data_IF_902050046571
#
_entry.id   IF_902050046571
#
_cell.length_a   1.000
_cell.length_b   1.000
_cell.length_c   1.000
_cell.angle_alpha   90.00
_cell.angle_beta   90.00
_cell.angle_gamma   90.00
#
_symmetry.space_group_name_H-M   'P 1'
#
loop_
_entity.id
_entity.type
_entity.pdbx_description
1 polymer ?
#
# COMPACT_ATOMS: atom_id res chain seq x y z
N UNK A 1 56.34 -2.92 43.49
CA UNK A 1 55.05 -3.02 43.44
C UNK A 1 54.78 -2.62 42.38
N UNK A 2 54.08 -3.07 41.13
CA UNK A 2 53.22 -2.55 39.99
C UNK A 2 52.20 -1.52 40.21
N UNK A 3 51.72 -0.27 39.84
CA UNK A 3 50.56 0.07 39.41
C UNK A 3 50.32 0.30 37.89
N UNK A 4 49.37 0.03 37.32
CA UNK A 4 49.14 -0.05 36.27
C UNK A 4 47.71 0.88 36.07
N UNK A 5 47.47 1.49 35.10
CA UNK A 5 47.20 2.08 34.06
C UNK A 5 45.35 1.83 34.10
N UNK A 6 44.51 2.95 33.67
CA UNK A 6 43.63 2.52 32.73
C UNK A 6 42.98 4.42 32.64
N UNK A 7 43.46 4.45 31.39
CA UNK A 7 42.50 5.56 30.29
C UNK A 7 40.80 5.19 30.10
N UNK A 8 39.74 5.53 30.43
CA UNK A 8 38.54 5.57 30.08
C UNK A 8 37.99 6.46 29.02
N UNK A 9 38.06 6.03 27.76
CA UNK A 9 37.66 6.78 26.27
C UNK A 9 36.33 5.99 26.38
N UNK A 10 35.45 7.00 26.97
CA UNK A 10 33.94 7.07 26.33
C UNK A 10 33.43 7.54 25.16
N UNK A 11 33.53 6.15 24.24
CA UNK A 11 32.94 6.44 22.95
C UNK A 11 31.42 6.07 23.38
N UNK A 12 30.70 7.24 22.96
CA UNK A 12 28.96 7.23 22.82
C UNK A 12 28.76 7.09 21.42
N UNK A 13 28.37 5.85 20.85
CA UNK A 13 27.83 5.53 20.01
C UNK A 13 26.34 5.92 20.10
N UNK A 14 25.94 7.11 19.28
CA UNK A 14 24.29 7.11 18.75
C UNK A 14 24.01 6.56 17.55
N UNK A 15 23.84 5.23 17.90
CA UNK A 15 23.25 5.01 16.53
C UNK A 15 21.66 4.90 16.52
N UNK A 16 21.14 5.67 15.35
CA UNK A 16 20.21 6.15 15.07
C UNK A 16 18.50 5.24 15.26
N UNK A 17 17.73 6.41 16.00
CA UNK A 17 16.50 6.41 16.10
C UNK A 17 16.28 7.37 15.15
N UNK A 18 15.51 6.42 14.07
CA UNK A 18 14.79 7.42 13.12
C UNK A 18 14.92 7.04 11.28
N UNK A 19 14.72 5.99 11.25
CA UNK A 19 14.65 5.66 9.62
C UNK A 19 13.14 5.11 9.30
N UNK A 20 12.22 5.03 10.16
CA UNK A 20 10.85 4.75 9.86
C UNK A 20 9.87 5.76 9.17
N UNK A 21 10.59 7.55 9.05
CA UNK A 21 9.66 8.20 8.36
C UNK A 21 10.27 8.31 7.00
N UNK A 22 11.67 8.41 6.98
CA UNK A 22 12.25 8.98 6.00
C UNK A 22 11.60 8.33 4.33
N UNK A 23 11.31 7.10 3.67
CA UNK A 23 11.24 6.22 3.33
C UNK A 23 10.01 6.67 2.03
N UNK A 24 9.59 7.57 2.54
CA UNK A 24 8.02 8.09 1.40
C UNK A 24 8.41 10.01 1.26
N UNK A 25 9.34 10.55 1.17
CA UNK A 25 9.40 11.99 1.19
C UNK A 25 10.79 12.00 0.28
N UNK A 26 11.64 11.56 -0.34
CA UNK A 26 11.86 11.08 -1.34
C UNK A 26 11.36 11.01 -2.62
N UNK A 27 12.31 12.57 -3.72
CA UNK A 27 11.47 11.96 -5.07
C UNK A 27 11.97 10.86 -5.72
N UNK A 28 11.39 9.90 -6.38
CA UNK A 28 11.61 9.12 -7.12
C UNK A 28 12.50 9.16 -7.88
N UNK A 29 13.57 8.60 -7.90
CA UNK A 29 15.10 8.34 -9.34
C UNK A 29 14.63 7.96 -10.23
N UNK A 30 15.81 8.91 -11.35
CA UNK A 30 15.06 8.37 -12.50
C UNK A 30 14.58 7.01 -12.79
N UNK A 31 15.55 5.94 -12.41
CA UNK A 31 15.57 4.61 -12.46
C UNK A 31 14.23 4.13 -11.82
N UNK A 32 13.58 4.96 -10.90
CA UNK A 32 12.03 4.42 -10.64
C UNK A 32 10.93 5.32 -11.08
N UNK A 33 11.34 6.19 -11.84
CA UNK A 33 10.46 6.98 -13.04
C UNK A 33 10.47 5.99 -14.15
N UNK A 34 11.21 5.30 -14.70
CA UNK A 34 11.36 4.87 -15.71
C UNK A 34 10.70 3.20 -16.15
N UNK A 35 10.98 2.73 -14.66
CA UNK A 35 11.02 1.64 -14.32
C UNK A 35 8.93 1.58 -13.88
N UNK A 36 8.41 2.75 -13.30
CA UNK A 36 6.90 3.42 -13.22
C UNK A 36 6.36 3.39 -14.68
N UNK A 37 6.84 4.24 -15.54
CA UNK A 37 6.22 4.20 -16.98
C UNK A 37 6.28 2.71 -17.90
N UNK A 38 7.32 1.82 -17.57
CA UNK A 38 7.75 1.04 -18.12
C UNK A 38 6.25 -0.36 -17.71
N UNK A 39 6.08 0.03 -16.02
CA UNK A 39 5.04 -1.11 -15.79
C UNK A 39 3.81 -0.31 -16.12
N UNK A 40 3.56 1.12 -15.97
CA UNK A 40 1.98 2.01 -16.47
C UNK A 40 1.85 1.50 -17.89
N UNK A 41 2.61 1.23 -18.85
CA UNK A 41 2.78 1.02 -20.38
C UNK A 41 2.18 -0.61 -20.47
N UNK A 42 3.22 -1.56 -20.18
CA UNK A 42 2.59 -2.51 -19.18
C UNK A 42 0.98 -2.76 -19.27
N UNK A 43 0.45 -2.10 -17.99
CA UNK A 43 -0.78 -1.93 -17.33
C UNK A 43 -2.02 -2.06 -18.67
N UNK A 44 -1.55 -0.36 -19.25
CA UNK A 44 -1.95 0.27 -20.28
C UNK A 44 -2.30 -0.62 -21.84
N UNK A 45 -1.24 -1.51 -21.91
CA UNK A 45 -1.48 -2.50 -22.91
C UNK A 45 -2.43 -3.37 -22.79
N UNK A 46 -3.25 -4.03 -21.60
CA UNK A 46 -3.86 -5.19 -21.12
C UNK A 46 -5.66 -4.26 -20.91
N UNK A 47 -5.44 -2.83 -21.16
CA UNK A 47 -6.34 -2.26 -21.37
C UNK A 47 -7.23 -1.63 -22.54
N UNK A 48 -8.50 -1.92 -22.42
CA UNK A 48 -9.95 -1.48 -23.30
C UNK A 48 -9.19 -0.22 -23.96
N UNK A 49 -9.24 0.47 -25.26
CA UNK A 49 -8.93 1.73 -25.84
C UNK A 49 -9.66 2.82 -24.77
N UNK A 50 -10.61 2.60 -25.21
CA UNK A 50 -11.75 3.73 -23.72
C UNK A 50 -11.01 4.21 -22.48
N UNK A 51 -10.88 2.82 -21.95
CA UNK A 51 -10.10 3.27 -21.02
C UNK A 51 -8.87 3.71 -20.50
N UNK A 52 -8.11 3.37 -22.01
CA UNK A 52 -6.33 3.84 -22.06
C UNK A 52 -6.81 5.73 -22.55
N UNK A 53 -7.54 5.77 -22.92
CA UNK A 53 -8.37 7.42 -23.64
C UNK A 53 -8.31 7.93 -22.26
N UNK A 54 -9.02 7.40 -21.15
CA UNK A 54 -9.23 8.09 -20.17
C UNK A 54 -8.03 8.23 -19.02
N UNK A 55 -7.41 7.13 -18.73
CA UNK A 55 -6.34 7.22 -18.62
C UNK A 55 -5.08 8.33 -18.93
N UNK A 56 -4.92 8.38 -19.79
CA UNK A 56 -3.89 9.73 -20.69
C UNK A 56 -4.44 10.98 -20.75
N UNK A 57 -6.37 10.89 -19.91
CA UNK A 57 -6.99 12.75 -19.56
C UNK A 57 -6.17 12.57 -18.14
N UNK A 58 -5.91 11.96 -17.55
CA UNK A 58 -5.82 12.58 -15.68
C UNK A 58 -4.82 13.24 -15.81
N UNK A 59 -4.67 14.07 -14.60
CA UNK A 59 -3.98 15.01 -14.27
C UNK A 59 -2.45 14.84 -14.33
N UNK A 60 -1.30 15.71 -14.16
CA UNK A 60 -0.23 14.76 -13.81
C UNK A 60 -0.22 14.39 -12.49
N UNK A 61 -0.46 14.52 -11.66
CA UNK A 61 -0.82 14.48 -10.32
C UNK A 61 -1.02 13.28 -9.39
N UNK A 62 -2.04 13.07 -10.93
CA UNK A 62 -2.49 11.63 -10.31
C UNK A 62 -1.93 10.32 -11.32
N UNK A 63 -1.20 10.81 -12.13
CA UNK A 63 -0.45 10.04 -13.35
C UNK A 63 1.07 9.66 -12.22
N UNK A 64 1.05 10.20 -11.67
CA UNK A 64 2.69 10.61 -10.82
C UNK A 64 2.08 9.98 -9.28
N UNK A 65 0.99 9.40 -9.15
CA UNK A 65 0.52 9.04 -7.97
C UNK A 65 0.39 7.56 -8.55
N UNK A 66 -0.08 7.24 -9.15
CA UNK A 66 -0.48 6.02 -10.04
C UNK A 66 0.63 5.38 -10.12
N UNK A 67 1.84 5.70 -11.04
CA UNK A 67 3.30 5.20 -10.99
C UNK A 67 3.85 5.13 -9.27
N UNK A 68 3.58 5.79 -8.44
CA UNK A 68 4.08 5.60 -7.12
C UNK A 68 3.28 4.21 -6.72
N UNK A 69 2.07 4.18 -6.61
CA UNK A 69 1.52 2.95 -6.07
C UNK A 69 1.71 1.86 -6.67
N UNK A 70 2.15 2.09 -8.37
CA UNK A 70 2.61 0.86 -9.01
C UNK A 70 4.25 0.58 -8.67
N UNK A 71 4.96 1.24 -8.69
CA UNK A 71 5.91 0.81 -8.06
C UNK A 71 6.34 0.32 -6.73
N UNK A 72 5.46 1.09 -5.60
CA UNK A 72 5.41 0.54 -3.89
C UNK A 72 5.15 -1.34 -4.04
N UNK A 73 4.04 -1.60 -4.97
CA UNK A 73 3.69 -2.43 -4.74
C UNK A 73 4.67 -3.98 -6.22
N UNK A 74 5.41 -4.22 -4.86
CA UNK A 74 6.60 -5.60 -5.95
C UNK A 74 5.88 -6.13 -6.35
N UNK A 75 4.32 -6.89 -5.89
CA UNK A 75 4.02 -7.98 -6.10
C UNK A 75 2.67 -7.71 -7.22
N UNK A 76 3.21 -8.14 -8.71
CA UNK A 76 2.18 -7.75 -9.63
C UNK A 76 1.76 -9.08 -10.34
N UNK A 77 0.50 -9.19 -10.26
CA UNK A 77 0.03 -10.05 -11.00
C UNK A 77 -0.68 -9.96 -12.75
N UNK A 78 -0.07 -10.98 -13.22
CA UNK A 78 -0.99 -11.23 -14.42
C UNK A 78 -1.88 -11.79 -14.86
N UNK A 79 -2.72 -12.67 -13.58
CA UNK A 79 -3.46 -13.92 -13.86
C UNK A 79 -4.63 -13.51 -12.97
N UNK A 80 -4.30 -12.59 -11.42
CA UNK A 80 -5.45 -12.76 -10.64
C UNK A 80 -6.08 -10.95 -10.86
N UNK A 81 -7.40 -11.77 -10.68
CA UNK A 81 -8.35 -10.25 -10.68
C UNK A 81 -8.25 -9.69 -9.42
N UNK A 82 -8.59 -8.16 -9.45
CA UNK A 82 -8.91 -7.78 -8.38
C UNK A 82 -10.03 -8.43 -6.84
N UNK A 83 -11.09 -9.42 -7.38
CA UNK A 83 -11.80 -10.03 -7.00
C UNK A 83 -10.80 -11.25 -5.91
N UNK A 84 -9.85 -11.79 -6.52
CA UNK A 84 -9.46 -12.90 -6.01
C UNK A 84 -7.88 -11.99 -4.95
N UNK A 85 -7.30 -10.84 -5.49
CA UNK A 85 -6.63 -9.95 -4.41
C UNK A 85 -7.28 -9.41 -3.33
N UNK A 86 -8.93 -9.01 -3.53
CA UNK A 86 -9.56 -8.41 -2.44
C UNK A 86 -9.50 -9.75 -1.55
N UNK A 87 -9.85 -10.94 -1.43
CA UNK A 87 -9.91 -12.20 -0.66
C UNK A 87 -8.57 -12.47 -0.72
N UNK A 88 -7.61 -11.99 -0.97
CA UNK A 88 -6.57 -12.35 -0.13
C UNK A 88 -6.09 -10.88 1.00
N UNK A 89 -6.51 -9.71 0.73
CA UNK A 89 -6.63 -8.78 1.52
C UNK A 89 -7.63 -8.71 2.62
N UNK A 90 -8.42 -9.62 2.05
CA UNK A 90 -9.60 -10.23 3.55
C UNK A 90 -9.20 -11.11 4.18
N UNK A 91 -8.20 -12.03 3.62
CA UNK A 91 -7.69 -13.18 4.96
C UNK A 91 -6.73 -12.53 5.48
N UNK A 92 -5.76 -11.17 5.70
CA UNK A 92 -4.88 -10.46 6.13
C UNK A 92 -6.24 -9.52 7.17
N UNK A 93 -7.33 -9.25 6.42
CA UNK A 93 -7.91 -8.04 7.17
C UNK A 93 -8.63 -9.03 9.08
N UNK A 94 -8.94 -10.09 8.55
CA UNK A 94 -9.70 -11.23 9.62
C UNK A 94 -8.25 -11.53 9.96
N UNK A 95 -7.54 -11.69 9.78
CA UNK A 95 -6.10 -12.81 10.94
C UNK A 95 -6.16 -11.43 11.91
N UNK A 96 -5.86 -9.82 11.47
CA UNK A 96 -5.90 -8.79 12.40
C UNK A 96 -6.46 -8.47 13.46
N UNK A 97 -7.51 -8.81 12.67
CA UNK A 97 -9.15 -9.21 13.78
C UNK A 97 -9.24 -9.57 14.83
N UNK A 98 -8.55 -10.99 14.38
CA UNK A 98 -8.46 -12.22 15.29
C UNK A 98 -7.38 -11.93 16.25
N UNK A 99 -6.34 -11.96 15.69
CA UNK A 99 -4.74 -11.26 16.71
C UNK A 99 -5.11 -10.20 17.74
N UNK A 100 -6.11 -8.91 16.83
CA UNK A 100 -6.51 -8.28 18.35
C UNK A 100 -7.29 -8.87 19.68
N UNK A 101 -7.76 -9.43 19.26
CA UNK A 101 -9.17 -10.17 20.01
C UNK A 101 -8.46 -11.24 21.47
N UNK A 102 -7.06 -11.68 20.44
CA UNK A 102 -6.45 -12.74 21.46
C UNK A 102 -4.94 -11.86 21.76
N UNK A 103 -5.01 -10.14 21.78
CA UNK A 103 -3.89 -9.78 22.20
C UNK A 103 -2.53 -10.88 21.28
N UNK A 104 -2.51 -11.17 20.02
CA UNK A 104 -1.68 -11.42 19.76
C UNK A 104 -0.88 -10.30 18.64
N UNK A 105 0.68 -10.18 19.39
CA UNK A 105 1.44 -8.93 18.29
C UNK A 105 1.85 -9.74 17.49
N UNK A 106 2.45 -10.78 17.40
CA UNK A 106 3.14 -11.28 16.03
C UNK A 106 2.24 -11.43 14.90
N UNK A 107 1.04 -12.48 15.23
CA UNK A 107 0.16 -12.33 14.25
C UNK A 107 -0.45 -11.15 13.64
N UNK A 108 -0.74 -10.15 14.70
CA UNK A 108 -1.39 -8.30 13.99
C UNK A 108 -0.42 -7.82 13.20
N UNK A 109 1.27 -8.10 13.55
CA UNK A 109 1.93 -6.99 12.64
C UNK A 109 2.51 -7.84 11.44
N UNK A 110 2.90 -9.21 11.66
CA UNK A 110 2.98 -9.73 10.19
C UNK A 110 1.64 -9.69 9.27
N UNK A 111 0.12 -10.12 10.13
CA UNK A 111 -0.76 -9.86 8.83
C UNK A 111 -1.06 -8.39 8.43
N UNK A 112 -0.75 -7.45 8.97
CA UNK A 112 -0.88 -5.96 8.80
C UNK A 112 -0.05 -6.13 7.99
N UNK A 113 1.16 -6.14 7.84
CA UNK A 113 2.63 -5.90 6.56
C UNK A 113 2.01 -6.72 5.28
N UNK A 114 1.37 -7.90 5.87
CA UNK A 114 0.81 -8.78 4.23
C UNK A 114 -0.13 -8.08 3.69
N UNK A 115 -1.41 -7.36 4.79
CA UNK A 115 -2.33 -6.34 3.62
C UNK A 115 -1.45 -5.10 3.48
N UNK A 116 -0.68 -4.17 3.66
CA UNK A 116 0.12 -3.52 3.31
C UNK A 116 0.93 -3.79 1.62
N UNK A 117 1.51 -5.31 1.94
CA UNK A 117 2.00 -5.60 0.77
C UNK A 117 1.92 -6.57 -0.33
N UNK A 118 0.04 -6.32 -0.44
CA UNK A 118 -0.86 -7.24 -1.14
C UNK A 118 -0.62 -7.11 -2.83
N UNK A 119 -1.01 -8.17 -3.38
CA UNK A 119 -0.86 -7.90 -5.35
C UNK A 119 -1.59 -6.80 -5.56
N UNK A 120 -0.89 -6.23 -6.67
CA UNK A 120 -1.83 -5.69 -7.71
C UNK A 120 -2.10 -6.15 -8.86
N UNK A 121 -3.85 -6.48 -9.24
CA UNK A 121 -4.49 -7.41 -10.02
C UNK A 121 -3.74 -7.06 -11.11
N UNK A 122 -4.49 -8.03 -12.07
CA UNK A 122 -4.24 -8.13 -13.59
C UNK A 122 -4.44 -6.85 -14.39
N UNK A 123 -3.49 -5.92 -15.19
CA UNK A 123 -3.70 -4.39 -15.89
C UNK A 123 -3.86 -3.45 -14.59
N UNK A 124 -3.35 -3.73 -13.65
CA UNK A 124 -3.51 -2.80 -11.91
C UNK A 124 -4.95 -2.34 -12.14
N UNK A 125 -5.06 -1.17 -11.38
CA UNK A 125 -6.56 -0.72 -10.59
C UNK A 125 -7.41 -0.47 -11.48
N UNK A 126 -7.17 0.72 -11.95
CA UNK A 126 -7.80 1.09 -13.44
C UNK A 126 -9.10 0.23 -14.01
N UNK A 127 -9.05 -1.01 -13.99
CA UNK A 127 -10.33 -1.46 -14.93
C UNK A 127 -10.67 -2.01 -14.53
N UNK A 128 -10.40 -1.82 -12.76
CA UNK A 128 -12.22 -2.66 -12.04
C UNK A 128 -12.55 -1.52 -10.97
N UNK A 129 -11.97 -0.44 -11.66
CA UNK A 129 -13.27 0.64 -11.33
C UNK A 129 -14.05 1.10 -12.62
N UNK A 130 -15.45 1.73 -11.79
CA UNK A 130 -16.07 2.10 -12.45
C UNK A 130 -16.09 3.24 -13.98
N UNK A 131 -15.47 2.63 -15.02
CA UNK A 131 -15.59 3.55 -16.02
C UNK A 131 -15.81 5.28 -15.44
N UNK A 132 -16.58 5.93 -15.39
CA UNK A 132 -17.10 7.17 -15.06
C UNK A 132 -16.47 7.98 -13.87
N UNK A 133 -15.83 7.02 -13.36
CA UNK A 133 -14.86 7.22 -11.86
C UNK A 133 -12.90 7.43 -12.09
N UNK A 134 -13.02 6.99 -13.18
CA UNK A 134 -11.82 7.16 -13.84
C UNK A 134 -11.76 8.51 -14.10
N UNK A 135 -11.21 9.52 -13.38
CA UNK A 135 -11.10 10.99 -13.44
C UNK A 135 -10.35 11.62 -12.52
N UNK A 136 -9.84 12.90 -12.95
CA UNK A 136 -8.93 13.27 -12.07
C UNK A 136 -9.99 13.88 -10.78
N UNK A 137 -10.98 14.27 -10.51
CA UNK A 137 -11.81 14.15 -9.32
C UNK A 137 -11.82 13.25 -8.51
N UNK A 138 -12.86 12.03 -9.34
CA UNK A 138 -12.83 10.89 -8.28
C UNK A 138 -11.28 10.09 -7.54
N UNK A 139 -10.30 10.33 -8.61
CA UNK A 139 -9.19 9.56 -8.46
C UNK A 139 -8.46 10.23 -7.40
N UNK A 140 -8.76 11.79 -7.02
CA UNK A 140 -7.67 12.70 -6.09
C UNK A 140 -8.02 12.29 -4.76
N UNK A 141 -8.92 11.39 -4.79
CA UNK A 141 -9.38 10.62 -3.10
C UNK A 141 -7.87 9.76 -2.93
N UNK A 142 -7.53 8.92 -3.97
CA UNK A 142 -6.64 7.73 -3.71
C UNK A 142 -5.40 7.79 -2.77
N UNK A 143 -5.15 9.28 -2.70
CA UNK A 143 -3.77 9.55 -1.93
C UNK A 143 -4.33 9.38 -0.33
N UNK A 144 -5.28 9.84 -0.16
CA UNK A 144 -6.16 10.06 1.36
C UNK A 144 -6.28 8.30 1.81
N UNK A 145 -7.55 7.54 0.58
CA UNK A 145 -7.46 6.04 0.84
C UNK A 145 -6.16 5.01 1.58
N UNK A 146 -5.58 5.62 -0.06
CA UNK A 146 -3.62 4.90 0.57
C UNK A 146 -3.67 4.98 2.19
N UNK A 147 -3.35 6.74 2.60
CA UNK A 147 -2.89 6.86 3.79
C UNK A 147 -3.76 6.16 5.13
N UNK A 148 -4.63 6.18 4.98
CA UNK A 148 -5.35 5.26 5.46
C UNK A 148 -5.82 3.99 6.01
N UNK A 149 -5.22 3.06 4.59
CA UNK A 149 -5.59 1.94 4.36
C UNK A 149 -3.98 1.35 4.60
N UNK A 150 -3.14 1.02 3.36
CA UNK A 150 -2.23 0.36 3.33
C UNK A 150 -1.08 1.55 4.43
N UNK A 151 -0.77 2.56 4.34
CA UNK A 151 0.34 3.11 5.31
C UNK A 151 -0.29 2.94 6.73
N UNK A 152 -1.66 2.86 7.39
CA UNK A 152 -2.45 2.55 8.31
C UNK A 152 -2.26 1.47 8.83
N UNK A 153 -2.06 -0.02 8.20
CA UNK A 153 -1.66 -1.17 8.30
C UNK A 153 -0.35 -1.27 8.56
N UNK A 154 0.78 -0.52 7.90
CA UNK A 154 2.41 -0.34 8.39
C UNK A 154 1.89 0.45 9.88
N UNK A 155 1.36 0.97 9.77
CA UNK A 155 1.34 2.04 11.01
C UNK A 155 0.93 0.92 12.45
N UNK A 156 -0.15 -0.13 11.88
CA UNK A 156 -0.46 -0.85 13.06
C UNK A 156 0.57 -2.17 13.23
N UNK A 157 1.13 -2.64 12.18
CA UNK A 157 2.44 -3.22 12.37
C UNK A 157 3.38 -2.87 13.26
N UNK A 158 3.93 -1.81 13.06
CA UNK A 158 4.40 -0.59 14.06
C UNK A 158 4.49 -0.99 15.39
N UNK A 159 2.75 -0.68 15.97
CA UNK A 159 2.44 -0.05 17.07
C UNK A 159 2.82 -2.25 17.67
N UNK A 160 2.22 -2.60 16.41
CA UNK A 160 1.80 -4.22 17.18
C UNK A 160 3.37 -4.85 17.77
N UNK A 161 4.25 -4.12 16.84
CA UNK A 161 5.48 -4.75 17.37
C UNK A 161 6.54 -4.59 18.26
N UNK A 162 5.59 -2.94 18.85
CA UNK A 162 5.96 -2.46 20.19
C UNK A 162 5.48 -3.02 21.61
N UNK A 163 4.05 -3.94 20.97
CA UNK A 163 2.96 -4.46 22.13
C UNK A 163 2.10 -3.50 22.27
N UNK A 164 2.13 -2.12 21.64
CA UNK A 164 0.57 -1.00 21.45
C UNK A 164 -0.22 -1.81 20.43
N UNK A 165 -1.11 -2.85 21.68
CA UNK A 165 -2.37 -3.19 21.02
C UNK A 165 -3.36 -2.67 20.98
N UNK A 166 -3.59 -1.45 21.84
CA UNK A 166 -4.54 -0.28 22.24
C UNK A 166 -4.36 0.67 21.01
N UNK A 167 -3.08 1.24 20.18
CA UNK A 167 -3.07 1.81 19.31
C UNK A 167 -3.33 0.62 18.38
N UNK A 168 -2.66 -0.57 17.54
CA UNK A 168 -3.06 -1.30 17.18
C UNK A 168 -4.88 -1.55 16.67
N UNK A 169 -5.56 -1.73 17.28
CA UNK A 169 -6.97 -1.45 17.37
C UNK A 169 -7.58 -0.14 16.49
N UNK A 170 -6.92 0.66 17.39
CA UNK A 170 -6.98 1.93 16.85
C UNK A 170 -7.09 2.38 14.99
N UNK A 171 -6.04 1.92 14.80
CA UNK A 171 -5.42 1.85 13.28
C UNK A 171 -6.67 0.80 12.84
N UNK A 172 -6.32 -0.20 12.79
CA UNK A 172 -7.42 -1.33 12.24
C UNK A 172 -8.93 -0.66 12.53
N UNK A 173 -9.09 0.01 13.73
CA UNK A 173 -10.61 0.79 13.18
C UNK A 173 -10.66 1.73 12.06
N UNK A 174 -9.30 2.57 11.74
CA UNK A 174 -9.49 3.44 10.88
C UNK A 174 -9.54 2.99 9.60
N UNK A 175 -8.53 1.57 9.18
CA UNK A 175 -8.36 1.10 8.07
C UNK A 175 -10.00 0.58 7.71
N UNK A 176 -10.40 0.15 8.51
CA UNK A 176 -11.95 -0.75 8.48
C UNK A 176 -12.92 0.38 7.93
N UNK A 177 -13.04 1.59 8.57
CA UNK A 177 -13.83 2.84 7.96
C UNK A 177 -13.02 3.25 6.53
N UNK A 178 -12.01 3.06 6.04
CA UNK A 178 -11.38 3.56 4.93
C UNK A 178 -11.94 2.30 3.69
N UNK A 179 -11.70 1.38 4.21
CA UNK A 179 -12.20 -0.07 3.12
C UNK A 179 -13.69 0.00 2.83
N UNK A 180 -14.66 0.29 3.81
CA UNK A 180 -15.84 1.31 3.64
C UNK A 180 -15.69 1.81 2.62
N UNK A 181 -15.26 3.33 3.09
CA UNK A 181 -15.45 4.50 2.52
C UNK A 181 -14.75 4.25 0.52
N UNK A 182 -13.32 3.62 0.38
CA UNK A 182 -13.46 3.07 -0.62
C UNK A 182 -13.84 2.60 -1.59
N UNK A 183 -14.73 1.05 -0.49
CA UNK A 183 -15.98 0.67 -1.59
C UNK A 183 -16.97 1.35 -2.21
N UNK A 184 -17.36 2.17 -1.00
CA UNK A 184 -18.95 3.00 -1.41
C UNK A 184 -18.80 3.77 -2.58
N UNK A 185 -17.31 4.24 -2.51
CA UNK A 185 -17.12 5.58 -3.73
C UNK A 185 -16.46 4.55 -4.92
N UNK A 186 -15.41 3.82 -4.67
CA UNK A 186 -15.73 2.88 -5.91
C UNK A 186 -15.80 1.66 -6.12
N UNK A 187 -16.65 0.78 -5.12
CA UNK A 187 -16.77 -0.85 -6.04
C UNK A 187 -18.17 -0.65 -7.26
N UNK A 188 -17.49 -1.12 -8.53
CA UNK A 188 -18.32 -1.49 -9.21
C UNK A 188 -18.71 -3.38 -9.05
N UNK A 189 -18.94 -3.93 -9.89
CA UNK A 189 -19.28 -5.27 -9.88
C UNK A 189 -17.87 -5.95 -9.41
N UNK A 190 -17.74 -6.85 -8.30
CA UNK A 190 -16.22 -7.08 -7.81
C UNK A 190 -16.40 -8.56 -8.54
N UNK A 191 -15.02 -8.50 -9.60
CA UNK A 191 -14.77 -9.93 -10.18
C UNK A 191 -14.02 -9.52 -11.56
N UNK A 192 -13.92 -10.24 -12.89
CA UNK A 192 -13.39 -9.83 -13.64
C UNK A 192 -13.88 -8.27 -14.37
N UNK A 193 -12.92 -7.80 -14.92
CA UNK A 193 -12.87 -6.61 -15.94
C UNK A 193 -13.22 -6.67 -17.05
N UNK A 194 -14.16 -5.91 -17.50
CA UNK A 194 -15.04 -5.93 -19.54
C UNK A 194 -13.80 -5.08 -19.86
N UNK A 195 -13.29 -3.98 -19.09
CA UNK A 195 -12.34 -2.89 -19.64
C UNK A 195 -11.11 -3.49 -19.55
N UNK A 196 -10.78 -5.08 -19.22
CA UNK A 196 -9.29 -5.86 -19.73
C UNK A 196 -9.64 -5.91 -20.88
N UNK A 197 -8.66 -6.13 -22.18
CA UNK A 197 -8.50 -6.85 -23.00
C UNK A 197 -8.38 -8.87 -22.98
N UNK A 198 -8.93 -9.15 -23.44
CA UNK A 198 -9.26 -10.92 -23.40
C UNK A 198 -7.86 -11.12 -23.92
#
# INVERSE_FOLDING_TARGET
>A
MRTAKRGAIVTVVALGLGLSGAAWSQAPSKADMQRGAEIMQKQMSMMTPELVEKAKALSPEIKQFLVKIALKHSRHSDTLTLRQVMTEILADYQAIGAAIATDNNELASDAARRLANHRLPRGGMLPYLPLEKVTTKDLSLLPAMENIIEVGAIRLAEAAEKGDMGKAAQEFGAITGGCVTCHAHFRGQPGTSERLKK
#
